data_IF_289654527045
#
_entry.id   IF_289654527045
#
_cell.length_a   1.000
_cell.length_b   1.000
_cell.length_c   1.000
_cell.angle_alpha   90.00
_cell.angle_beta   90.00
_cell.angle_gamma   90.00
#
_symmetry.space_group_name_H-M   'P 1'
#
loop_
_entity.id
_entity.type
_entity.pdbx_description
1 polymer ?
#
# COMPACT_ATOMS: atom_id res chain seq x y z
N UNK A 1 13.07 5.25 -4.57
CA UNK A 1 11.90 4.98 -4.42
C UNK A 1 10.71 4.87 -3.24
N UNK A 2 10.51 4.27 -2.18
CA UNK A 2 9.73 4.38 -1.10
C UNK A 2 10.94 4.36 0.17
N UNK A 3 10.80 5.58 0.56
CA UNK A 3 11.49 5.82 2.46
C UNK A 3 10.48 6.19 3.50
N UNK A 4 10.95 5.74 4.39
CA UNK A 4 10.80 6.45 5.93
C UNK A 4 9.74 5.28 5.76
N UNK A 5 9.04 4.18 5.21
CA UNK A 5 8.00 3.20 5.57
C UNK A 5 7.71 3.37 7.37
N UNK A 6 6.51 3.57 7.83
CA UNK A 6 5.95 3.46 8.80
C UNK A 6 4.44 2.68 9.00
N UNK A 7 4.18 1.86 9.96
CA UNK A 7 2.86 1.64 10.39
C UNK A 7 2.98 2.67 11.54
N UNK A 8 1.55 3.43 11.43
CA UNK A 8 1.55 4.62 12.66
C UNK A 8 0.23 3.55 13.25
N UNK A 9 -0.50 3.38 12.94
CA UNK A 9 -1.84 2.34 13.43
C UNK A 9 -2.42 1.26 12.83
N UNK A 10 -2.77 0.07 13.96
CA UNK A 10 -2.84 -1.09 13.93
C UNK A 10 -3.81 -1.22 14.61
N UNK A 11 -5.05 -2.13 14.04
CA UNK A 11 -6.44 -2.34 14.53
C UNK A 11 -6.30 -3.91 14.09
N UNK A 12 -6.69 -4.91 14.64
CA UNK A 12 -7.19 -5.81 14.56
C UNK A 12 -8.03 -6.56 15.67
N UNK A 13 -9.12 -7.21 14.60
CA UNK A 13 -10.34 -7.25 15.38
C UNK A 13 -11.18 -8.66 14.56
N UNK A 14 -11.21 -9.59 15.26
CA UNK A 14 -12.06 -10.43 14.88
C UNK A 14 -11.11 -11.32 13.50
N UNK A 15 -11.21 -11.40 12.36
CA UNK A 15 -10.60 -11.34 11.22
C UNK A 15 -10.28 -10.85 10.14
N UNK A 16 -10.49 -9.29 11.01
CA UNK A 16 -9.64 -8.58 9.90
C UNK A 16 -8.77 -7.82 10.81
N UNK A 17 -8.27 -6.75 9.63
CA UNK A 17 -6.79 -6.39 10.30
C UNK A 17 -6.93 -4.75 9.84
N UNK A 18 -6.76 -3.64 10.44
CA UNK A 18 -6.70 -2.43 9.61
C UNK A 18 -5.48 -1.53 10.12
N UNK A 19 -4.31 -1.13 8.69
CA UNK A 19 -3.04 -1.22 8.94
C UNK A 19 -3.00 0.55 8.63
N UNK A 20 -3.26 1.38 9.25
CA UNK A 20 -2.32 2.45 8.85
C UNK A 20 -0.83 2.96 8.44
N UNK A 21 -0.41 3.42 7.24
CA UNK A 21 0.67 3.53 7.38
C UNK A 21 1.38 4.92 6.73
N UNK A 22 2.55 5.23 6.72
CA UNK A 22 2.73 6.54 6.07
C UNK A 22 4.45 6.68 5.35
N UNK A 23 4.44 7.07 4.40
CA UNK A 23 5.44 6.17 3.24
C UNK A 23 6.13 7.42 2.35
N UNK A 24 7.34 8.19 1.82
CA UNK A 24 7.32 8.95 1.05
C UNK A 24 7.61 8.04 -0.34
N UNK A 25 7.41 9.09 -1.20
CA UNK A 25 7.16 8.15 -2.38
C UNK A 25 7.64 9.35 -3.75
N UNK A 26 9.13 9.62 -4.74
CA UNK A 26 9.24 10.21 -5.12
C UNK A 26 9.13 11.23 -4.73
N UNK A 27 9.46 11.76 -3.02
CA UNK A 27 9.44 12.93 -2.51
C UNK A 27 8.39 13.10 -2.15
N UNK A 28 7.08 12.37 -2.33
CA UNK A 28 5.56 12.64 -1.74
C UNK A 28 5.05 11.97 -0.73
N UNK A 29 5.04 12.92 0.38
CA UNK A 29 4.17 12.37 1.21
C UNK A 29 3.47 11.35 1.11
N UNK A 30 3.30 9.82 1.47
CA UNK A 30 2.00 9.24 1.58
C UNK A 30 1.39 8.34 2.41
N UNK A 31 -0.10 8.91 2.85
CA UNK A 31 -0.64 8.33 3.89
C UNK A 31 -2.10 7.08 3.55
N UNK A 32 -1.82 5.88 3.98
CA UNK A 32 -2.45 4.82 3.94
C UNK A 32 -2.94 3.73 4.30
N UNK A 33 -3.94 3.44 3.79
CA UNK A 33 -4.96 2.68 5.16
C UNK A 33 -4.66 0.92 4.22
N UNK A 34 -4.12 0.11 4.45
CA UNK A 34 -4.66 -1.88 4.24
C UNK A 34 -5.91 -2.37 5.10
N UNK A 35 -6.78 -2.94 4.82
CA UNK A 35 -7.78 -3.40 4.94
C UNK A 35 -7.32 -4.46 4.25
N UNK A 36 -7.77 -5.81 5.97
CA UNK A 36 -7.19 -6.92 5.34
C UNK A 36 -8.56 -7.96 6.06
N UNK A 37 -8.70 -8.73 5.14
CA UNK A 37 -10.18 -9.59 5.68
C UNK A 37 -9.12 -11.32 5.34
N UNK A 38 -8.73 -12.00 6.51
CA UNK A 38 -8.53 -13.55 6.95
C UNK A 38 -9.38 -14.33 6.69
N UNK A 39 -9.50 -15.40 6.26
CA UNK A 39 -9.91 -16.86 6.41
C UNK A 39 -9.16 -17.86 7.04
N UNK A 40 -8.90 -18.16 8.35
CA UNK A 40 -8.05 -19.55 8.47
C UNK A 40 -6.51 -18.36 8.31
N UNK A 41 -5.61 -18.82 7.97
CA UNK A 41 -4.43 -18.25 7.44
C UNK A 41 -3.92 -17.74 6.05
N UNK A 42 -5.10 -17.66 5.61
CA UNK A 42 -5.08 -16.60 4.41
C UNK A 42 -5.71 -15.58 4.37
N UNK A 43 -5.35 -15.03 3.38
CA UNK A 43 -6.02 -13.19 2.85
C UNK A 43 -6.60 -13.92 1.98
N UNK A 44 -8.22 -13.30 2.37
CA UNK A 44 -9.23 -13.38 1.33
C UNK A 44 -9.58 -12.20 0.88
N UNK A 45 -9.35 -10.73 1.59
CA UNK A 45 -9.72 -9.42 1.21
C UNK A 45 -8.65 -8.51 1.40
N UNK A 46 -8.65 -7.74 0.36
CA UNK A 46 -7.29 -6.52 0.44
C UNK A 46 -7.64 -5.49 0.01
N UNK A 47 -7.84 -4.43 0.65
CA UNK A 47 -8.51 -3.36 0.14
C UNK A 47 -7.25 -2.02 1.03
N UNK A 48 -6.87 -1.33 -0.26
CA UNK A 48 -5.94 -0.49 0.02
C UNK A 48 -6.39 1.30 -0.31
N UNK A 49 -6.46 2.43 0.36
CA UNK A 49 -6.57 3.70 0.05
C UNK A 49 -5.38 4.57 0.44
N UNK A 50 -5.18 4.97 -0.34
CA UNK A 50 -4.50 6.25 -0.34
C UNK A 50 -4.41 7.86 0.06
N UNK A 51 -3.87 8.14 0.43
CA UNK A 51 -4.62 10.04 -0.10
C UNK A 51 -2.71 10.90 0.30
N UNK A 52 -2.65 12.35 -0.17
CA UNK A 52 -3.45 13.28 -1.37
C UNK A 52 -3.39 12.04 -2.63
N UNK A 53 -4.22 12.82 -3.50
CA UNK A 53 -4.18 12.35 -5.07
C UNK A 53 -3.14 12.82 -5.45
N UNK A 54 -2.03 13.54 -4.98
CA UNK A 54 -0.43 13.47 -5.53
C UNK A 54 -0.53 12.69 -5.21
N UNK A 55 -0.24 11.65 -4.10
CA UNK A 55 0.46 10.64 -3.16
C UNK A 55 -0.09 9.52 -4.46
N UNK A 56 -1.22 9.24 -4.62
CA UNK A 56 -1.98 8.56 -5.69
C UNK A 56 -1.13 7.95 -7.06
N UNK A 57 -1.24 9.08 -7.47
CA UNK A 57 -0.36 9.34 -9.03
C UNK A 57 0.93 8.83 -8.65
N UNK A 58 1.62 9.30 -7.75
CA UNK A 58 3.37 8.84 -7.83
C UNK A 58 3.37 6.93 -7.52
N UNK A 59 2.52 6.85 -6.66
CA UNK A 59 2.28 5.68 -6.35
C UNK A 59 1.90 4.38 -7.74
N UNK A 60 0.50 4.97 -8.39
CA UNK A 60 0.71 4.54 -9.77
C UNK A 60 1.82 4.62 -10.74
N UNK A 61 2.17 5.71 -10.27
CA UNK A 61 3.39 5.30 -11.54
C UNK A 61 4.22 4.60 -11.58
N UNK A 62 5.28 4.49 -9.92
CA UNK A 62 5.58 3.32 -9.51
C UNK A 62 5.19 2.04 -10.22
N UNK A 63 4.26 1.50 -9.87
CA UNK A 63 3.77 0.31 -10.34
C UNK A 63 3.85 0.27 -11.21
N UNK A 64 3.24 0.73 -12.60
CA UNK A 64 3.33 1.29 -14.17
C UNK A 64 5.15 0.43 -14.58
N UNK A 65 5.84 1.61 -14.23
CA UNK A 65 7.68 1.22 -13.79
C UNK A 65 7.25 -0.18 -13.45
N UNK A 66 7.26 -0.52 -12.45
CA UNK A 66 7.34 -1.89 -12.23
C UNK A 66 7.07 -2.75 -13.25
N UNK A 67 5.78 -2.68 -13.60
CA UNK A 67 5.12 -3.86 -14.44
C UNK A 67 5.31 -3.60 -15.90
N UNK A 68 6.16 -2.51 -16.61
CA UNK A 68 6.81 -2.48 -17.50
C UNK A 68 8.07 -3.30 -17.24
N UNK A 69 8.96 -3.29 -16.24
CA UNK A 69 10.14 -3.68 -16.30
C UNK A 69 9.91 -5.79 -15.51
N UNK A 70 8.92 -5.82 -15.62
CA UNK A 70 8.28 -7.50 -15.30
C UNK A 70 8.36 -7.61 -17.12
N UNK A 71 7.75 -7.00 -17.89
CA UNK A 71 7.11 -7.44 -18.92
C UNK A 71 8.99 -7.37 -19.66
N UNK A 72 10.08 -6.41 -19.46
CA UNK A 72 10.50 -6.71 -20.40
C UNK A 72 11.83 -7.51 -19.94
N UNK A 73 11.53 -8.36 -18.53
CA UNK A 73 12.59 -9.19 -18.16
C UNK A 73 11.99 -10.51 -18.49
N UNK A 74 10.80 -10.76 -19.06
CA UNK A 74 10.15 -11.99 -19.73
C UNK A 74 10.13 -11.69 -21.49
#
# INVERSE_FOLDING_TARGET
LSEDFQYVREVVQDNHAVLEFTVKVDGVFVNGVDIITFEGDQIVELKVMVRPLKAVNAVWKQMGEMLEQLKAAS
#
